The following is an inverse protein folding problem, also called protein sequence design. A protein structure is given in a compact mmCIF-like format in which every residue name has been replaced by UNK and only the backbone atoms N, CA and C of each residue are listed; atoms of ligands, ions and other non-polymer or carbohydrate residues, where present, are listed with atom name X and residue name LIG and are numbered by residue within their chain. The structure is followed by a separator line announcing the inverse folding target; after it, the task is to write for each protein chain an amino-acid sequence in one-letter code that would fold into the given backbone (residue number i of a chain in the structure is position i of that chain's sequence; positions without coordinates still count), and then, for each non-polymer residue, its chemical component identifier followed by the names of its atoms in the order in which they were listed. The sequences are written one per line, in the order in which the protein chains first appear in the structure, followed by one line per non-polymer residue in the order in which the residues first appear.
data_IF_111937207639
#
_entry.id   IF_111937207639
#
_cell.length_a   1.000
_cell.length_b   1.000
_cell.length_c   1.000
_cell.angle_alpha   90.00
_cell.angle_beta   90.00
_cell.angle_gamma   90.00
#
_symmetry.space_group_name_H-M   'P 1'
#
loop_
_entity.id
_entity.type
_entity.pdbx_description
1 polymer ?
#
# COMPACT_ATOMS: atom_id res chain seq x y z
N UNK A 1 -12.52 45.82 0.69
CA UNK A 1 -11.63 45.17 -0.44
C UNK A 1 -10.81 44.09 0.00
N UNK A 2 -11.37 42.95 0.12
CA UNK A 2 -10.70 41.97 1.07
C UNK A 2 -9.44 41.38 0.62
N UNK A 3 -8.65 41.43 1.40
CA UNK A 3 -6.89 41.10 1.24
C UNK A 3 -7.38 39.31 2.05
N UNK A 4 -7.21 38.45 0.96
CA UNK A 4 -7.08 36.99 0.72
C UNK A 4 -5.89 36.45 1.53
N UNK A 5 -6.09 36.27 2.62
CA UNK A 5 -4.91 35.17 3.44
C UNK A 5 -4.56 34.20 2.72
N UNK A 6 -3.68 34.05 1.75
CA UNK A 6 -3.59 32.25 1.34
C UNK A 6 -2.70 31.58 2.35
N UNK A 7 -3.32 30.45 2.65
CA UNK A 7 -2.83 29.55 3.79
C UNK A 7 -2.01 29.01 2.95
N UNK A 8 -0.26 29.23 2.82
CA UNK A 8 0.33 28.31 2.54
C UNK A 8 0.67 27.07 2.85
N UNK A 9 1.08 26.36 2.26
CA UNK A 9 1.53 24.62 2.27
C UNK A 9 2.69 24.84 2.34
N UNK A 10 3.71 25.46 4.19
CA UNK A 10 4.64 25.51 4.17
C UNK A 10 5.51 24.50 5.07
N UNK A 11 5.55 22.78 4.65
CA UNK A 11 6.64 22.24 4.73
C UNK A 11 7.79 22.70 5.57
N UNK A 12 8.41 22.95 6.25
CA UNK A 12 9.76 22.99 6.32
C UNK A 12 10.37 22.18 6.00
N UNK A 13 10.90 22.19 4.54
CA UNK A 13 12.15 21.11 4.47
C UNK A 13 12.83 20.97 5.39
N UNK A 14 13.30 19.71 6.02
CA UNK A 14 14.09 18.72 6.41
C UNK A 14 15.45 18.12 6.19
N UNK A 15 15.92 19.82 5.58
CA UNK A 15 17.53 19.78 4.73
C UNK A 15 17.86 18.71 5.69
N UNK A 16 19.02 17.50 5.36
CA UNK A 16 20.00 16.77 5.75
C UNK A 16 19.46 15.74 6.63
N UNK A 17 18.24 15.29 7.04
CA UNK A 17 17.70 14.31 7.67
C UNK A 17 17.16 12.99 7.25
N UNK A 18 16.95 13.15 5.88
CA UNK A 18 16.26 12.22 4.97
C UNK A 18 17.87 10.81 4.57
N UNK A 19 18.77 10.81 5.29
CA UNK A 19 19.49 9.46 4.96
C UNK A 19 19.19 8.36 5.18
N UNK A 20 19.76 7.57 4.28
CA UNK A 20 19.68 5.90 3.77
C UNK A 20 19.16 5.19 4.87
N UNK A 21 19.02 5.95 6.20
CA UNK A 21 18.42 5.38 7.66
C UNK A 21 17.18 5.16 7.65
N UNK A 22 16.91 6.52 7.20
CA UNK A 22 14.90 6.42 7.46
C UNK A 22 14.39 5.47 6.78
N UNK A 23 14.42 4.84 5.67
CA UNK A 23 13.81 3.60 4.80
C UNK A 23 13.99 2.77 5.71
N UNK A 24 15.41 2.21 6.23
CA UNK A 24 16.22 0.96 7.05
C UNK A 24 15.42 0.67 8.34
N UNK A 25 15.29 2.07 8.79
CA UNK A 25 14.59 2.17 10.56
C UNK A 25 12.98 2.37 10.71
N UNK A 26 12.46 2.86 9.79
CA UNK A 26 11.40 2.80 9.67
C UNK A 26 10.43 1.91 8.37
N UNK A 27 10.71 1.83 7.91
CA UNK A 27 10.20 0.67 7.18
C UNK A 27 11.30 -0.79 6.80
N UNK A 28 11.50 -1.60 8.16
CA UNK A 28 12.43 -2.20 8.15
C UNK A 28 11.89 -3.96 7.46
N UNK A 29 10.64 -3.65 7.47
CA UNK A 29 9.82 -4.70 6.98
C UNK A 29 8.21 -4.30 6.12
N UNK A 30 8.63 -4.33 4.85
CA UNK A 30 7.30 -3.81 4.06
C UNK A 30 6.26 -5.41 3.77
N UNK A 31 6.52 -5.62 4.79
CA UNK A 31 5.69 -6.99 5.10
C UNK A 31 4.93 -6.99 6.29
N UNK A 32 4.81 -5.66 7.22
CA UNK A 32 4.20 -5.53 8.34
C UNK A 32 2.94 -4.34 8.27
N UNK A 33 1.64 -4.80 8.36
CA UNK A 33 0.77 -4.53 8.57
C UNK A 33 0.61 -3.86 10.18
N UNK A 34 0.81 -2.62 9.89
CA UNK A 34 1.33 -1.49 10.87
C UNK A 34 1.00 -1.70 12.05
N UNK A 35 2.11 -2.65 12.88
CA UNK A 35 2.21 -3.07 14.42
C UNK A 35 3.91 -3.02 14.31
N UNK A 36 4.45 -2.00 14.85
CA UNK A 36 5.75 -1.43 15.37
C UNK A 36 5.87 0.02 15.79
N UNK A 37 5.58 0.43 16.86
CA UNK A 37 6.14 1.91 17.04
C UNK A 37 7.71 1.33 17.79
N UNK A 38 8.82 0.88 16.49
CA UNK A 38 10.16 0.84 16.43
C UNK A 38 11.00 2.06 15.84
N UNK A 39 10.34 2.67 15.46
CA UNK A 39 11.14 3.56 14.40
C UNK A 39 11.04 5.73 14.55
N UNK A 40 10.77 5.78 15.58
CA UNK A 40 10.48 7.39 16.06
C UNK A 40 9.84 8.19 15.17
N UNK A 41 8.44 7.65 14.27
CA UNK A 41 7.67 7.94 14.01
C UNK A 41 6.47 7.40 15.26
N UNK A 42 5.39 8.24 15.18
CA UNK A 42 3.92 8.01 16.16
C UNK A 42 3.06 7.90 14.77
N UNK A 43 3.38 6.54 14.01
CA UNK A 43 2.58 6.26 13.00
C UNK A 43 0.59 5.54 13.57
N UNK A 44 1.11 5.60 15.17
CA UNK A 44 -0.44 5.36 15.56
C UNK A 44 -1.46 5.84 15.26
N UNK A 45 -2.00 7.19 14.69
CA UNK A 45 -2.82 7.51 13.76
C UNK A 45 -3.24 6.87 12.82
N UNK A 46 -3.11 6.33 12.12
CA UNK A 46 -2.41 5.50 10.77
C UNK A 46 -3.68 4.00 10.95
N UNK A 47 -3.09 3.39 11.99
CA UNK A 47 -3.44 2.13 12.58
C UNK A 47 -5.07 1.76 11.68
N UNK A 48 -6.11 2.87 11.80
CA UNK A 48 -7.52 2.63 11.17
C UNK A 48 -7.34 2.86 9.37
N UNK A 49 -6.63 3.67 8.79
CA UNK A 49 -6.30 3.84 7.49
C UNK A 49 -5.67 2.90 6.56
N UNK A 50 -5.10 1.71 6.91
CA UNK A 50 -4.30 0.81 5.93
C UNK A 50 -4.75 0.13 4.99
N UNK A 51 -6.49 0.13 5.03
CA UNK A 51 -7.05 -0.42 3.71
C UNK A 51 -7.30 0.57 2.91
N UNK A 52 -6.92 1.73 3.08
CA UNK A 52 -6.79 3.28 2.51
C UNK A 52 -5.74 3.46 2.19
N UNK A 53 -4.81 3.32 2.45
CA UNK A 53 -2.99 3.90 1.84
C UNK A 53 -2.83 2.46 1.10
N UNK A 54 -3.03 1.61 1.12
CA UNK A 54 -2.74 0.28 0.55
C UNK A 54 -3.26 0.45 -1.10
N UNK A 55 -4.30 0.85 -0.98
CA UNK A 55 -4.89 1.59 -2.61
C UNK A 55 -4.11 2.05 -3.47
N UNK A 56 -3.13 2.58 -2.96
CA UNK A 56 -2.55 2.90 -3.68
C UNK A 56 -1.20 1.81 -4.46
N UNK A 57 -1.48 1.14 -4.11
CA UNK A 57 -0.93 -0.17 -4.98
C UNK A 57 -1.30 -1.02 -6.33
N UNK A 58 -2.93 -0.11 -6.56
CA UNK A 58 -3.48 0.50 -8.33
C UNK A 58 -2.69 0.78 -9.03
N UNK A 59 -1.11 1.63 -8.36
CA UNK A 59 -0.31 1.77 -9.74
C UNK A 59 1.03 1.52 -9.02
N UNK A 60 2.70 1.09 -9.86
CA UNK A 60 3.13 0.77 -9.15
C UNK A 60 4.08 -0.55 -9.91
N UNK A 61 5.41 -0.96 -9.42
CA UNK A 61 6.13 -2.65 -9.59
C UNK A 61 6.21 -2.98 -8.29
N UNK A 62 6.26 -3.82 -7.98
CA UNK A 62 6.95 -4.88 -6.85
C UNK A 62 8.20 -5.82 -7.84
N UNK A 63 8.99 -5.91 -7.00
CA UNK A 63 9.88 -7.33 -7.62
C UNK A 63 9.75 -8.60 -6.97
N UNK A 64 10.37 -9.59 -8.08
CA UNK A 64 9.84 -11.00 -7.60
C UNK A 64 10.34 -11.03 -6.30
N UNK A 65 11.30 -10.85 -5.61
CA UNK A 65 11.83 -10.55 -3.92
C UNK A 65 10.87 -10.39 -2.93
N UNK A 66 9.68 -9.50 -3.20
CA UNK A 66 8.76 -8.82 -2.33
C UNK A 66 7.63 -9.89 -2.35
N UNK A 67 7.48 -10.52 -2.92
CA UNK A 67 6.12 -11.61 -3.08
C UNK A 67 6.35 -13.15 -2.64
N UNK A 68 8.10 -13.32 -2.51
CA UNK A 68 7.99 -14.78 -3.07
C UNK A 68 7.36 -16.07 -1.97
N UNK A 69 7.01 -15.21 -0.74
CA UNK A 69 5.87 -15.76 0.20
C UNK A 69 4.71 -16.16 -0.41
N UNK A 70 3.70 -15.12 -1.03
CA UNK A 70 3.08 -15.50 -1.86
C UNK A 70 2.93 -16.15 -2.73
N UNK A 71 3.89 -16.80 -3.68
CA UNK A 71 4.41 -17.88 -4.23
C UNK A 71 4.65 -19.26 -3.89
N UNK A 72 4.63 -18.99 -2.08
CA UNK A 72 4.56 -20.45 -1.91
C UNK A 72 3.27 -20.77 -1.26
N UNK A 73 2.79 -19.86 -0.43
CA UNK A 73 1.95 -20.18 0.48
C UNK A 73 0.47 -19.84 -0.12
N UNK A 74 0.31 -19.60 -1.17
CA UNK A 74 -1.38 -19.05 -1.84
C UNK A 74 -1.69 -20.59 -2.43
N UNK A 75 -3.38 -20.56 -2.28
CA UNK A 75 -3.91 -21.37 -2.91
C UNK A 75 -5.19 -20.62 -3.41
N UNK A 76 -5.40 -20.01 -3.16
CA UNK A 76 -6.15 -18.68 -4.24
C UNK A 76 -5.91 -18.49 -5.18
N UNK A 77 -6.23 -18.34 -6.36
CA UNK A 77 -5.99 -17.79 -7.90
C UNK A 77 -4.46 -18.48 -8.41
N UNK A 78 -4.94 -19.58 -8.47
CA UNK A 78 -4.00 -20.97 -8.55
C UNK A 78 -3.57 -20.76 -10.04
N UNK A 79 -4.23 -19.86 -11.08
CA UNK A 79 -3.62 -19.80 -12.52
C UNK A 79 -2.81 -18.45 -12.48
N UNK A 80 -2.91 -17.49 -11.18
CA UNK A 80 -2.30 -16.66 -11.17
C UNK A 80 -1.08 -16.45 -10.50
N UNK A 81 -1.18 -17.22 -9.67
CA UNK A 81 0.03 -17.68 -8.74
C UNK A 81 1.29 -18.94 -9.98
N UNK A 82 0.36 -18.80 -10.81
CA UNK A 82 1.46 -20.01 -11.64
C UNK A 82 2.19 -18.95 -13.07
N UNK A 83 1.16 -17.95 -13.30
CA UNK A 83 2.19 -16.79 -14.08
C UNK A 83 3.19 -16.11 -13.22
N UNK A 84 2.88 -15.71 -11.74
CA UNK A 84 3.70 -14.99 -11.23
C UNK A 84 4.98 -16.20 -11.19
N UNK A 85 5.10 -17.50 -10.97
CA UNK A 85 6.11 -18.48 -10.72
C UNK A 85 6.27 -18.55 -12.21
N UNK A 86 6.30 -18.34 -13.35
CA UNK A 86 6.51 -18.34 -14.57
C UNK A 86 7.54 -17.22 -14.84
N UNK A 87 6.81 -15.97 -14.40
CA UNK A 87 7.62 -14.69 -14.74
C UNK A 87 8.52 -14.24 -13.71
N UNK A 88 8.73 -15.28 -12.55
CA UNK A 88 9.88 -14.72 -11.38
C UNK A 88 11.01 -16.04 -11.33
N UNK A 89 10.95 -16.47 -11.96
CA UNK A 89 12.07 -17.95 -12.24
C UNK A 89 13.51 -17.58 -11.30
N UNK A 90 13.65 -18.59 -10.64
CA UNK A 90 14.89 -18.57 -10.14
C UNK A 90 16.25 -17.39 -9.98
N UNK A 91 16.37 -17.18 -11.64
CA UNK A 91 17.40 -16.71 -12.63
C UNK A 91 16.93 -15.34 -12.28
N UNK A 92 15.93 -15.10 -12.59
CA UNK A 92 16.06 -12.83 -12.51
C UNK A 92 15.00 -12.46 -11.08
N UNK A 93 15.36 -13.06 -10.08
CA UNK A 93 15.04 -12.05 -8.87
C UNK A 93 14.77 -10.28 -9.42
N UNK A 94 15.53 -9.73 -10.31
CA UNK A 94 15.01 -8.59 -10.38
C UNK A 94 14.03 -8.09 -10.86
N UNK A 95 13.01 -9.72 -11.66
CA UNK A 95 12.10 -8.84 -12.58
C UNK A 95 11.02 -8.61 -11.70
N UNK A 96 10.42 -7.52 -12.37
CA UNK A 96 8.88 -7.05 -11.83
C UNK A 96 7.75 -7.17 -12.75
N UNK A 97 6.84 -7.27 -11.32
CA UNK A 97 5.18 -7.48 -11.58
C UNK A 97 4.72 -6.21 -11.34
N UNK A 98 3.50 -5.96 -11.84
CA UNK A 98 2.49 -4.90 -11.40
C UNK A 98 1.90 -5.40 -10.33
N UNK A 99 1.41 -4.10 -9.40
CA UNK A 99 0.97 -4.34 -8.31
C UNK A 99 0.04 -4.57 -8.70
N UNK A 100 -0.76 -3.69 -9.73
CA UNK A 100 -2.58 -4.03 -10.08
C UNK A 100 -2.54 -5.00 -11.81
N UNK A 101 -2.45 -5.98 -11.86
CA UNK A 101 -2.57 -6.58 -12.83
C UNK A 101 -3.41 -6.19 -14.18
N UNK A 102 -4.12 -5.46 -13.88
CA UNK A 102 -5.27 -4.84 -14.83
C UNK A 102 -5.19 -3.71 -15.55
N UNK A 103 -5.10 -2.43 -14.66
CA UNK A 103 -4.59 -1.55 -14.98
C UNK A 103 -3.80 -0.36 -14.13
N UNK A 104 -2.70 -1.19 -14.71
CA UNK A 104 -1.27 -0.51 -14.12
C UNK A 104 -0.38 0.40 -14.08
N UNK A 105 -1.31 1.66 -14.96
CA UNK A 105 -1.04 2.77 -15.68
C UNK A 105 -2.28 3.41 -14.88
N UNK A 106 -2.80 3.48 -14.14
CA UNK A 106 -4.45 3.91 -13.69
C UNK A 106 -4.25 3.98 -12.19
N UNK A 107 -4.68 4.98 -11.79
CA UNK A 107 -5.06 5.30 -10.63
C UNK A 107 -6.62 5.24 -10.34
N UNK A 108 -6.93 3.99 -9.55
CA UNK A 108 -8.94 3.46 -9.49
C UNK A 108 -8.56 2.23 -8.38
N UNK A 109 -10.22 1.75 -8.32
CA UNK A 109 -10.73 0.95 -7.88
C UNK A 109 -10.43 -0.49 -7.94
N UNK A 110 -9.46 -0.47 -9.20
CA UNK A 110 -9.42 -2.02 -9.34
C UNK A 110 -8.60 -3.14 -8.65
N UNK A 111 -7.53 -2.08 -8.09
CA UNK A 111 -7.00 -3.09 -6.83
C UNK A 111 -7.62 -3.69 -6.00
N UNK A 112 -8.90 -3.01 -5.45
CA UNK A 112 -9.50 -3.60 -4.72
C UNK A 112 -10.60 -5.23 -5.25
N UNK A 113 -11.12 -4.85 -6.85
CA UNK A 113 -11.17 -5.75 -7.38
C UNK A 113 -10.73 -6.84 -7.72
N UNK A 114 -9.36 -6.92 -8.24
CA UNK A 114 -8.10 -7.92 -7.39
C UNK A 114 -8.19 -8.54 -6.35
N UNK A 115 -8.37 -7.93 -5.33
CA UNK A 115 -7.74 -8.78 -4.39
C UNK A 115 -9.40 -9.47 -4.06
N UNK A 116 -10.98 -9.46 -4.01
CA UNK A 116 -11.48 -9.79 -4.16
C UNK A 116 -11.60 -11.13 -5.43
N UNK A 117 -10.79 -11.45 -5.97
CA UNK A 117 -10.71 -12.00 -7.28
C UNK A 117 -9.43 -13.05 -6.49
N UNK A 118 -8.70 -12.75 -5.48
CA UNK A 118 -7.37 -13.43 -4.85
C UNK A 118 -6.24 -13.26 -5.55
N UNK A 119 -5.99 -12.26 -6.26
CA UNK A 119 -5.30 -11.73 -7.56
C UNK A 119 -4.31 -10.69 -6.63
N UNK A 120 -4.45 -9.90 -5.68
CA UNK A 120 -3.70 -9.65 -4.79
C UNK A 120 -1.72 -10.08 -4.91
N UNK A 121 -1.27 -9.34 -5.42
CA UNK A 121 0.37 -9.42 -5.88
C UNK A 121 1.46 -9.96 -4.27
N UNK A 122 1.03 -8.95 -3.34
CA UNK A 122 2.05 -8.87 -1.93
C UNK A 122 0.92 -10.28 -1.48
N UNK A 123 1.73 -10.49 -0.34
CA UNK A 123 0.92 -11.68 0.54
C UNK A 123 -0.22 -10.62 1.55
N UNK A 124 0.87 -9.30 1.84
CA UNK A 124 0.24 -8.42 3.07
C UNK A 124 -1.37 -8.05 1.99
N UNK A 125 -1.08 -7.62 0.74
CA UNK A 125 -2.66 -7.25 -0.05
C UNK A 125 -3.49 -7.83 0.19
N UNK A 126 -3.53 -9.50 -0.09
CA UNK A 126 -4.63 -10.38 -0.17
C UNK A 126 -5.00 -10.51 1.47
N UNK A 127 -3.95 -10.54 2.27
CA UNK A 127 -4.58 -10.48 3.54
C UNK A 127 -5.66 -10.02 4.14
N UNK A 128 -5.73 -8.20 3.53
CA UNK A 128 -6.72 -7.26 3.89
C UNK A 128 -8.00 -8.49 3.61
N UNK A 129 -8.20 -8.33 2.87
CA UNK A 129 -9.60 -9.58 2.47
C UNK A 129 -9.82 -10.73 2.96
N UNK A 130 -8.95 -11.11 4.02
CA UNK A 130 -8.72 -12.69 4.81
C UNK A 130 -8.90 -12.40 5.86
N UNK A 131 -8.41 -11.29 6.84
CA UNK A 131 -8.22 -10.36 8.10
C UNK A 131 -9.19 -10.70 9.00
N UNK A 132 -10.25 -10.25 8.91
CA UNK A 132 -11.57 -9.82 9.72
C UNK A 132 -12.75 -9.90 8.33
N UNK A 133 -14.17 -10.16 9.10
CA UNK A 133 -14.85 -9.57 8.27
C UNK A 133 -15.09 -7.72 8.18
N UNK A 134 -14.90 -7.08 9.37
CA UNK A 134 -15.30 -5.72 8.34
C UNK A 134 -14.15 -4.76 7.62
N UNK A 135 -12.99 -5.72 7.60
CA UNK A 135 -11.98 -4.74 6.42
C UNK A 135 -12.38 -5.71 5.07
N UNK A 136 -12.62 -6.77 5.27
CA UNK A 136 -13.76 -7.49 3.82
C UNK A 136 -14.66 -6.42 3.17
N UNK A 137 -15.63 -5.90 4.20
CA UNK A 137 -16.46 -5.36 4.00
C UNK A 137 -16.11 -4.28 3.59
N UNK A 138 -15.37 -3.52 4.08
CA UNK A 138 -14.23 -2.23 3.17
C UNK A 138 -13.65 -2.41 1.98
N UNK A 139 -13.51 -3.41 1.60
CA UNK A 139 -12.78 -3.76 0.42
C UNK A 139 -13.42 -4.26 -0.72
N UNK A 140 -14.51 -4.67 -0.14
CA UNK A 140 -16.37 -4.95 -1.39
C UNK A 140 -16.82 -3.41 -1.21
N UNK A 141 -16.64 -2.48 -0.42
CA UNK A 141 -17.23 -1.05 -0.20
C UNK A 141 -16.60 -0.42 -1.45
N UNK A 142 -15.35 -0.22 -1.22
CA UNK A 142 -14.32 0.34 -2.32
C UNK A 142 -14.11 0.12 -3.48
N UNK A 143 -14.20 -1.56 -3.98
CA UNK A 143 -14.38 -2.51 -5.34
C UNK A 143 -15.81 -2.13 -6.16
N UNK A 144 -17.00 -1.41 -5.39
CA UNK A 144 -18.42 -1.17 -5.50
C UNK A 144 -18.22 0.17 -5.73
N UNK A 145 -17.76 1.26 -4.88
CA UNK A 145 -17.75 2.85 -4.99
C UNK A 145 -16.39 3.27 -4.72
N UNK A 146 -15.86 3.74 -6.30
CA UNK A 146 -14.47 4.21 -6.40
C UNK A 146 -14.55 5.85 -6.03
N UNK A 147 -15.91 6.34 -5.45
CA UNK A 147 -15.58 7.42 -4.77
C UNK A 147 -15.66 7.56 -3.45
N UNK A 148 -16.10 6.46 -2.82
CA UNK A 148 -15.90 6.40 -1.23
C UNK A 148 -14.15 5.86 -0.83
N UNK A 149 -13.61 5.03 -2.17
CA UNK A 149 -11.91 5.01 -1.88
C UNK A 149 -11.77 6.32 -2.41
N UNK A 150 -11.72 7.01 -3.30
CA UNK A 150 -10.68 8.22 -3.19
C UNK A 150 -11.31 9.53 -2.33
N UNK A 151 -12.24 9.43 -1.49
CA UNK A 151 -12.61 10.31 -0.39
C UNK A 151 -11.62 9.99 0.79
N UNK A 152 -11.60 8.79 1.65
CA UNK A 152 -11.38 8.03 2.45
C UNK A 152 -9.24 8.05 1.85
N UNK A 153 -9.04 7.86 0.74
CA UNK A 153 -7.69 7.87 0.43
C UNK A 153 -6.88 8.78 0.98
N UNK A 154 -7.64 10.05 -0.28
CA UNK A 154 -7.08 11.31 0.09
C UNK A 154 -7.17 11.96 1.87
N UNK A 155 -7.98 11.92 2.43
CA UNK A 155 -7.81 12.01 4.11
C UNK A 155 -7.06 11.32 4.49
N UNK A 156 -6.65 10.04 4.32
CA UNK A 156 -5.31 9.43 4.94
C UNK A 156 -3.80 9.35 4.50
N UNK A 157 -3.95 9.71 3.47
CA UNK A 157 -2.98 10.85 2.42
C UNK A 157 -2.75 12.00 3.44
N UNK A 158 -3.81 12.48 3.72
CA UNK A 158 -3.15 14.30 4.32
C UNK A 158 -2.94 14.07 5.29
N UNK A 159 -3.58 12.50 6.42
CA UNK A 159 -3.40 12.12 7.79
C UNK A 159 -1.85 11.72 7.82
N UNK A 160 -1.31 11.08 6.88
CA UNK A 160 0.03 10.90 6.49
C UNK A 160 0.94 11.84 6.45
N UNK A 161 1.13 12.71 5.47
CA UNK A 161 1.39 13.76 5.68
C UNK A 161 1.81 14.71 6.78
N UNK A 162 0.68 14.01 7.90
CA UNK A 162 1.58 15.38 9.23
C UNK A 162 1.80 14.08 10.30
N UNK A 163 1.97 13.36 10.04
CA UNK A 163 3.12 12.05 10.84
C UNK A 163 4.03 12.83 11.37
N UNK A 164 4.12 13.49 12.17
CA UNK A 164 5.85 13.98 13.09
C UNK A 164 6.43 12.84 13.42
N UNK A 165 7.89 13.06 12.78
CA UNK A 165 9.08 12.69 13.36
C UNK A 165 9.40 12.92 14.67
N UNK A 166 9.39 11.97 15.88
CA UNK A 166 9.97 12.43 16.79
C UNK A 166 11.68 12.48 17.35
N UNK A 167 12.57 13.43 17.82
CA UNK A 167 14.03 13.57 17.82
C UNK A 167 13.99 12.31 19.17
#
# INVERSE_FOLDING_TARGET
MGGGGGGGYGDEDCGDLLGNDVYNNRCPEAEAIIYAAAGGCDASALLDDNENIVGAHTMGKARCTTFTARLQGSTTALEYIQLLRQLCSESDINTLANLDLATPATFDDQYYLNLLSGEGLLLSDQNITTRDDQTRELVETYAQDPSAFFGDFKDSMVKMGRVEAWE
#
